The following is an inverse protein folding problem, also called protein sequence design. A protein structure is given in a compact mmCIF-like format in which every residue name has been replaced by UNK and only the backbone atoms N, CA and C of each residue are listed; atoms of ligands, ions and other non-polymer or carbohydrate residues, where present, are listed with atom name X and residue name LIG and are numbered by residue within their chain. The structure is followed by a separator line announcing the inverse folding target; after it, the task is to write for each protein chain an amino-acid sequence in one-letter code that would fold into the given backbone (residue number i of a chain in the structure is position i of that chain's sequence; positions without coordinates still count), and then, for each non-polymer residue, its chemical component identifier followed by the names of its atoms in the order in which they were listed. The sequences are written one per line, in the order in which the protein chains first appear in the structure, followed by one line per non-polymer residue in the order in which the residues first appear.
data_IF_680612106473
#
_entry.id   IF_680612106473
#
_cell.length_a   1.000
_cell.length_b   1.000
_cell.length_c   1.000
_cell.angle_alpha   90.00
_cell.angle_beta   90.00
_cell.angle_gamma   90.00
#
_symmetry.space_group_name_H-M   'P 1'
#
loop_
_entity.id
_entity.type
_entity.pdbx_description
1 polymer ?
#
# COMPACT_ATOMS: atom_id res chain seq x y z
N UNK A 1 -19.22 -2.38 -15.33
CA UNK A 1 -17.80 -2.52 -15.68
C UNK A 1 -17.25 -0.61 -15.62
N UNK A 2 -17.72 0.27 -16.34
CA UNK A 2 -16.76 1.45 -16.12
C UNK A 2 -17.08 2.40 -14.96
N UNK A 3 -18.79 2.11 -14.52
CA UNK A 3 -18.33 2.78 -12.66
C UNK A 3 -17.26 2.24 -11.73
N UNK A 4 -16.79 1.07 -12.30
CA UNK A 4 -16.30 0.32 -11.02
C UNK A 4 -14.61 0.86 -11.87
N UNK A 5 -14.15 1.00 -12.79
CA UNK A 5 -13.18 1.36 -13.60
C UNK A 5 -12.79 2.76 -12.96
N UNK A 6 -13.77 3.53 -13.23
CA UNK A 6 -13.19 4.96 -12.51
C UNK A 6 -13.35 4.98 -11.24
N UNK A 7 -14.16 4.15 -10.19
CA UNK A 7 -13.84 4.27 -8.96
C UNK A 7 -12.60 3.92 -8.53
N UNK A 8 -11.36 2.49 -9.01
CA UNK A 8 -10.39 2.05 -8.84
C UNK A 8 -9.85 3.47 -9.29
N UNK A 9 -9.77 3.90 -10.52
CA UNK A 9 -8.75 4.79 -10.93
C UNK A 9 -8.51 6.29 -10.11
N UNK A 10 -9.99 6.94 -9.27
CA UNK A 10 -10.18 7.72 -9.00
C UNK A 10 -9.88 7.53 -7.66
N UNK A 11 -10.26 6.29 -6.63
CA UNK A 11 -10.25 6.70 -5.73
C UNK A 11 -9.10 6.00 -5.10
N UNK A 12 -8.74 4.54 -5.91
CA UNK A 12 -7.43 3.41 -5.38
C UNK A 12 -6.51 3.89 -5.86
N UNK A 13 -6.67 4.78 -6.94
CA UNK A 13 -5.10 5.48 -7.72
C UNK A 13 -4.74 6.81 -7.39
N UNK A 14 -5.40 7.25 -7.87
CA UNK A 14 -5.34 8.73 -7.60
C UNK A 14 -5.58 9.43 -7.09
N UNK A 15 -6.93 9.43 -5.88
CA UNK A 15 -6.80 9.94 -4.22
C UNK A 15 -6.33 9.65 -3.37
N UNK A 16 -5.98 8.04 -3.08
CA UNK A 16 -4.70 7.33 -2.11
C UNK A 16 -3.43 7.70 -2.29
N UNK A 17 -3.35 7.93 -3.54
CA UNK A 17 -2.16 8.19 -4.07
C UNK A 17 -1.14 9.94 -3.72
N UNK A 18 -2.03 10.48 -4.23
CA UNK A 18 -1.88 12.44 -3.76
C UNK A 18 -1.88 12.13 -1.95
N UNK A 19 -2.76 11.55 -1.58
CA UNK A 19 -2.45 11.67 -0.15
C UNK A 19 -1.68 11.15 0.59
N UNK A 20 -1.01 9.73 -0.02
CA UNK A 20 0.29 8.91 0.48
C UNK A 20 1.60 9.89 0.02
N UNK A 21 1.73 10.22 -1.32
CA UNK A 21 2.67 11.05 -1.73
C UNK A 21 2.80 12.29 -1.07
N UNK A 22 1.62 12.95 -0.35
CA UNK A 22 1.72 14.09 0.56
C UNK A 22 1.94 13.78 1.84
N UNK A 23 1.98 12.70 2.26
CA UNK A 23 2.35 12.14 3.91
C UNK A 23 3.87 12.15 3.72
N UNK A 24 4.11 10.81 2.50
CA UNK A 24 5.40 10.94 2.29
C UNK A 24 6.66 11.76 1.93
N UNK A 25 6.14 12.65 1.17
CA UNK A 25 6.83 14.12 0.73
C UNK A 25 7.14 14.95 1.99
N UNK A 26 5.75 14.84 2.88
CA UNK A 26 5.69 15.82 4.47
C UNK A 26 7.28 14.67 5.00
N UNK A 27 6.33 13.63 5.32
CA UNK A 27 7.85 12.88 6.10
C UNK A 27 9.25 13.12 5.63
N UNK A 28 9.49 12.79 4.16
CA UNK A 28 11.00 12.67 3.43
C UNK A 28 11.17 14.25 4.19
N UNK A 29 10.76 15.23 3.43
CA UNK A 29 11.36 16.59 3.74
C UNK A 29 11.89 16.61 5.01
N UNK A 30 10.89 16.06 6.15
CA UNK A 30 11.14 17.02 7.82
C UNK A 30 11.75 16.04 8.23
N UNK A 31 12.35 14.63 8.56
CA UNK A 31 12.57 13.69 8.93
C UNK A 31 14.10 12.63 8.55
N UNK A 32 14.16 12.88 6.76
CA UNK A 32 15.10 12.14 6.33
C UNK A 32 15.75 12.46 5.56
N UNK A 33 16.04 14.05 5.46
CA UNK A 33 17.28 14.90 4.88
C UNK A 33 18.20 14.64 5.56
N UNK A 34 19.24 14.73 4.90
CA UNK A 34 20.33 14.68 5.51
C UNK A 34 21.00 16.18 6.05
N UNK A 35 21.06 16.26 6.54
CA UNK A 35 22.23 17.90 7.60
C UNK A 35 23.57 17.98 6.93
N UNK A 36 24.12 17.23 5.94
CA UNK A 36 25.61 17.83 5.36
C UNK A 36 25.29 18.38 4.36
N UNK A 37 24.56 18.46 3.81
CA UNK A 37 23.85 18.96 2.25
C UNK A 37 23.85 20.64 2.62
N UNK A 38 24.68 21.43 1.33
CA UNK A 38 24.72 23.02 1.20
C UNK A 38 24.99 22.98 -0.39
N UNK A 39 23.93 23.56 -0.95
CA UNK A 39 22.34 23.88 -0.77
C UNK A 39 21.61 22.63 0.36
N UNK A 40 20.60 22.75 0.70
CA UNK A 40 19.69 20.91 0.81
C UNK A 40 18.87 20.71 0.04
N UNK A 41 19.14 19.93 -1.08
CA UNK A 41 18.24 19.24 -1.65
C UNK A 41 16.87 18.65 -1.14
N UNK A 42 15.64 19.02 -1.53
CA UNK A 42 14.50 18.59 -1.14
C UNK A 42 14.20 17.79 -1.86
N UNK A 43 12.77 16.84 -1.48
CA UNK A 43 12.33 15.92 -2.45
C UNK A 43 11.46 16.36 -2.64
N UNK A 44 11.03 16.37 -3.87
CA UNK A 44 10.23 16.45 -4.60
C UNK A 44 8.66 15.63 -5.23
N UNK A 45 7.46 16.48 -4.89
CA UNK A 45 6.45 16.18 -4.38
C UNK A 45 6.01 14.62 -5.67
N UNK A 46 6.26 15.63 -7.22
CA UNK A 46 6.17 14.62 -7.80
C UNK A 46 6.61 13.46 -8.23
N UNK A 47 8.05 13.62 -7.87
CA UNK A 47 9.00 12.01 -7.44
C UNK A 47 8.32 11.31 -6.02
N UNK A 48 8.01 11.30 -4.72
CA UNK A 48 6.61 11.18 -4.14
C UNK A 48 5.99 10.14 -4.68
N UNK A 49 4.52 10.89 -5.74
CA UNK A 49 3.71 10.47 -6.73
C UNK A 49 4.09 8.92 -7.61
N UNK A 50 5.18 9.41 -8.31
CA UNK A 50 6.02 8.66 -8.82
C UNK A 50 6.44 7.19 -8.32
N UNK A 51 6.81 6.97 -7.18
CA UNK A 51 7.16 5.96 -6.42
C UNK A 51 5.60 5.60 -6.03
N UNK A 52 4.74 6.24 -5.45
CA UNK A 52 3.27 5.47 -5.51
C UNK A 52 2.88 4.57 -6.19
N UNK A 53 2.75 5.53 -7.39
CA UNK A 53 2.54 4.58 -9.02
C UNK A 53 3.39 3.73 -8.88
N UNK A 54 4.56 3.89 -8.78
CA UNK A 54 5.41 2.28 -9.09
C UNK A 54 5.45 1.20 -7.64
N UNK A 55 5.22 1.55 -6.35
CA UNK A 55 4.51 1.22 -5.56
C UNK A 55 2.81 0.57 -5.55
N UNK A 56 2.28 0.95 -6.48
CA UNK A 56 0.70 0.41 -6.27
C UNK A 56 0.95 -0.66 -7.55
N UNK A 57 1.46 -0.81 -8.60
CA UNK A 57 1.69 -1.37 -9.99
C UNK A 57 1.23 -2.98 -9.40
N UNK A 58 2.28 -3.63 -8.18
CA UNK A 58 1.95 -5.02 -7.68
C UNK A 58 1.27 -4.96 -6.92
N UNK A 59 0.79 -4.05 -6.03
CA UNK A 59 -0.49 -3.90 -5.26
C UNK A 59 -1.90 -4.19 -5.79
N UNK A 60 -2.11 -3.85 -7.46
CA UNK A 60 -3.03 -4.02 -8.62
C UNK A 60 -2.75 -5.20 -8.76
N UNK A 61 -1.73 -5.27 -9.11
CA UNK A 61 -1.85 -6.94 -9.45
C UNK A 61 -1.97 -8.27 -8.37
N UNK A 62 -1.91 -7.87 -7.11
CA UNK A 62 -2.34 -8.76 -5.92
C UNK A 62 -3.70 -8.77 -5.56
N UNK A 63 -4.25 -7.39 -5.31
CA UNK A 63 -5.55 -7.34 -5.05
C UNK A 63 -6.56 -7.12 -5.90
N UNK A 64 -6.48 -6.58 -7.23
CA UNK A 64 -7.13 -6.47 -7.93
C UNK A 64 -7.12 -7.18 -9.43
N UNK A 65 -5.83 -8.43 -9.60
CA UNK A 65 -5.67 -8.95 -10.47
C UNK A 65 -6.18 -10.44 -9.50
N UNK A 66 -4.72 -10.71 -8.65
CA UNK A 66 -4.92 -12.83 -7.81
C UNK A 66 -6.12 -12.83 -7.40
N UNK A 67 -6.15 -11.80 -6.59
CA UNK A 67 -7.60 -11.79 -5.76
C UNK A 67 -9.22 -12.31 -6.55
N UNK A 68 -9.00 -11.58 -7.65
CA UNK A 68 -10.34 -11.94 -8.14
C UNK A 68 -10.34 -13.20 -8.80
N UNK A 69 -9.20 -13.40 -9.27
CA UNK A 69 -9.04 -14.70 -9.95
C UNK A 69 -9.04 -16.12 -8.19
N UNK A 70 -8.40 -15.81 -7.29
CA UNK A 70 -9.19 -16.27 -5.61
C UNK A 70 -10.53 -15.99 -5.53
N UNK A 71 -11.58 -15.39 -5.97
CA UNK A 71 -12.55 -15.28 -5.63
C UNK A 71 -13.55 -16.53 -5.36
N UNK A 72 -13.56 -17.89 -5.81
CA UNK A 72 -13.89 -19.03 -5.57
C UNK A 72 -13.31 -19.57 -3.79
N UNK A 73 -12.51 -18.98 -3.65
CA UNK A 73 -11.19 -19.12 -2.34
C UNK A 73 -11.58 -18.58 -1.44
N UNK A 74 -11.50 -17.01 -1.63
CA UNK A 74 -11.86 -16.14 -0.15
C UNK A 74 -13.06 -16.21 -0.28
N UNK A 75 -14.58 -16.21 -0.94
CA UNK A 75 -15.46 -16.43 -0.86
C UNK A 75 -16.34 -17.33 0.31
N UNK A 76 -15.20 -18.43 0.37
CA UNK A 76 -15.89 -19.53 1.38
C UNK A 76 -16.03 -19.40 2.96
N UNK A 77 -16.37 -19.97 3.33
CA UNK A 77 -16.58 -19.54 4.95
C UNK A 77 -15.37 -20.77 5.27
N UNK A 78 -15.16 -20.50 6.42
CA UNK A 78 -13.67 -21.38 7.47
C UNK A 78 -12.72 -20.38 7.76
N UNK A 79 -11.79 -20.57 8.84
CA UNK A 79 -10.71 -20.43 9.34
C UNK A 79 -9.71 -20.21 8.08
N UNK A 80 -9.20 -21.19 7.31
CA UNK A 80 -8.43 -21.47 6.25
C UNK A 80 -8.64 -20.45 5.14
N UNK A 81 -10.19 -20.38 4.81
CA UNK A 81 -10.04 -19.76 3.99
C UNK A 81 -9.75 -17.97 4.05
N UNK A 82 -10.33 -17.39 4.68
CA UNK A 82 -10.36 -16.24 5.57
C UNK A 82 -8.71 -15.58 5.86
N UNK A 83 -7.67 -16.87 6.16
CA UNK A 83 -6.74 -17.05 6.67
C UNK A 83 -5.70 -16.57 5.47
N UNK A 84 -6.41 -17.32 4.19
CA UNK A 84 -5.75 -17.24 2.82
C UNK A 84 -5.66 -15.93 1.80
N UNK A 85 -7.16 -15.67 2.41
CA UNK A 85 -7.71 -14.11 2.29
C UNK A 85 -6.41 -13.11 2.70
N UNK A 86 -6.99 -12.82 4.48
CA UNK A 86 -6.05 -11.89 4.11
C UNK A 86 -4.49 -11.92 4.31
N UNK A 87 -4.06 -13.19 3.59
CA UNK A 87 -2.36 -13.29 3.72
C UNK A 87 -2.28 -12.58 2.25
N UNK A 88 -3.37 -12.53 1.18
CA UNK A 88 -3.18 -11.49 0.13
C UNK A 88 -3.03 -10.53 0.39
N UNK A 89 -3.82 -10.09 1.40
CA UNK A 89 -3.78 -8.81 1.52
C UNK A 89 -2.52 -7.93 2.22
N UNK A 90 -2.29 -8.82 3.15
CA UNK A 90 -0.98 -8.70 4.12
C UNK A 90 0.20 -8.46 3.41
N UNK A 91 0.27 -9.30 2.20
CA UNK A 91 1.58 -9.33 1.15
C UNK A 91 1.52 -8.03 0.39
N UNK A 92 0.27 -7.67 -0.55
CA UNK A 92 0.23 -6.62 -1.29
C UNK A 92 0.55 -5.59 -0.60
N UNK A 93 0.03 -5.04 0.80
CA UNK A 93 0.59 -4.17 1.54
C UNK A 93 2.13 -4.19 2.02
N UNK A 94 2.52 -5.24 2.01
CA UNK A 94 4.10 -5.18 2.52
C UNK A 94 4.36 -5.01 1.40
N UNK A 95 3.94 -5.33 -0.03
CA UNK A 95 4.62 -4.51 -0.84
C UNK A 95 4.96 -3.43 -1.21
N UNK A 96 3.67 -2.87 -1.03
CA UNK A 96 3.46 -1.16 -1.18
C UNK A 96 4.69 -0.44 -0.59
N UNK A 97 4.52 -0.93 0.92
CA UNK A 97 5.35 -0.07 1.57
C UNK A 97 7.29 -0.55 1.48
N UNK A 98 7.15 -1.71 1.44
CA UNK A 98 8.78 -1.80 0.56
C UNK A 98 9.14 -0.96 -0.41
N UNK A 99 7.86 -1.19 -1.51
CA UNK A 99 8.40 -0.92 -2.92
C UNK A 99 8.42 1.37 -2.83
N UNK A 100 7.72 1.04 -1.63
CA UNK A 100 8.16 2.75 -1.45
C UNK A 100 9.12 3.16 -0.45
N UNK A 101 9.52 2.51 -0.01
CA UNK A 101 10.83 2.36 0.80
C UNK A 101 11.94 2.55 0.01
N UNK A 102 11.67 1.38 -1.39
CA UNK A 102 12.98 1.19 -2.21
C UNK A 102 12.79 2.21 -2.89
N UNK A 103 11.97 2.79 -3.59
CA UNK A 103 12.30 4.49 -4.20
C UNK A 103 12.98 5.12 -3.79
N UNK A 104 12.50 5.39 -2.64
CA UNK A 104 12.96 7.16 -1.57
C UNK A 104 14.46 6.55 -1.00
N UNK A 105 14.81 5.35 -0.50
CA UNK A 105 16.20 4.89 -0.17
C UNK A 105 16.74 5.10 -1.86
N UNK A 106 16.20 5.29 -2.47
CA UNK A 106 17.50 5.21 -4.10
C UNK A 106 18.10 6.87 -3.81
N UNK A 107 17.18 7.65 -3.65
CA UNK A 107 17.79 9.20 -2.84
C UNK A 107 19.00 9.36 -2.41
N UNK A 108 20.13 9.60 -2.60
CA UNK A 108 21.25 9.47 -1.74
C UNK A 108 21.59 10.47 -0.72
N UNK A 109 20.70 11.40 -0.68
CA UNK A 109 20.33 12.48 0.57
C UNK A 109 19.34 12.34 1.81
N UNK A 110 18.65 11.19 1.30
CA UNK A 110 17.58 10.73 2.12
C UNK A 110 18.19 9.87 3.10
N UNK A 111 18.38 10.13 4.52
CA UNK A 111 19.19 9.55 5.41
C UNK A 111 17.62 8.45 6.62
N UNK A 112 18.28 7.63 7.05
CA UNK A 112 17.53 6.93 7.89
C UNK A 112 16.12 6.26 7.20
N UNK A 113 16.04 5.74 6.13
CA UNK A 113 15.16 5.61 5.02
C UNK A 113 14.34 4.51 5.55
N UNK A 114 15.27 3.84 6.55
CA UNK A 114 14.37 2.36 7.03
C UNK A 114 13.17 2.81 8.02
N UNK A 115 13.07 4.07 8.52
CA UNK A 115 12.33 4.60 9.45
C UNK A 115 10.76 4.14 8.41
N UNK A 116 10.67 4.47 7.01
CA UNK A 116 9.58 4.51 5.95
C UNK A 116 9.06 2.74 6.01
N UNK A 117 9.63 1.94 6.93
CA UNK A 117 9.18 0.59 6.78
C UNK A 117 8.10 0.39 8.45
N UNK A 118 8.26 1.55 8.86
CA UNK A 118 7.79 1.33 10.18
C UNK A 118 5.86 0.80 10.09
N UNK A 119 5.26 1.29 8.93
CA UNK A 119 3.99 1.33 8.73
C UNK A 119 3.62 -0.39 9.08
N UNK A 120 4.86 -1.37 8.28
CA UNK A 120 4.68 -2.97 8.70
C UNK A 120 4.04 -3.29 9.85
N UNK A 121 4.52 -2.22 10.79
CA UNK A 121 4.09 -2.53 12.36
C UNK A 121 3.06 -3.02 12.43
N UNK A 122 1.96 -1.89 12.43
CA UNK A 122 0.35 -1.95 12.68
C UNK A 122 -0.63 -2.97 11.49
N UNK A 123 0.41 -2.82 10.41
CA UNK A 123 0.08 -3.49 9.43
C UNK A 123 0.57 -4.98 9.83
N UNK A 124 1.20 -5.94 10.49
CA UNK A 124 1.14 -7.27 10.35
C UNK A 124 0.52 -7.51 11.93
N UNK A 125 0.67 -6.54 12.73
CA UNK A 125 -0.43 -6.72 14.19
C UNK A 125 -2.15 -6.44 13.85
N UNK A 126 -2.68 -5.51 12.99
CA UNK A 126 -3.50 -5.70 11.81
C UNK A 126 -4.10 -7.25 11.47
N UNK A 127 -3.37 -7.55 11.44
CA UNK A 127 -3.03 -8.73 10.41
C UNK A 127 -3.72 -9.88 11.00
N UNK A 128 -2.73 -9.70 12.44
CA UNK A 128 -2.50 -10.74 13.21
C UNK A 128 -3.99 -10.68 14.38
N UNK A 129 -4.38 -9.33 14.53
CA UNK A 129 -6.09 -9.54 15.19
C UNK A 129 -6.69 -10.15 13.75
N UNK A 130 -6.90 -9.74 12.48
CA UNK A 130 -8.00 -9.70 11.86
C UNK A 130 -8.29 -11.29 11.48
N UNK A 131 -7.04 -12.38 12.24
CA UNK A 131 -7.38 -13.72 11.71
C UNK A 131 -8.28 -14.14 13.04
N UNK A 132 -8.62 -13.36 13.93
CA UNK A 132 -9.75 -13.64 15.10
C UNK A 132 -11.16 -13.84 14.41
N UNK A 133 -11.25 -13.32 13.34
CA UNK A 133 -12.85 -13.84 12.64
C UNK A 133 -12.90 -12.77 11.86
N UNK A 134 -12.25 -11.91 11.09
CA UNK A 134 -12.53 -10.70 10.27
C UNK A 134 -11.54 -10.66 9.16
N UNK A 135 -12.52 -11.31 8.12
CA UNK A 135 -12.29 -11.81 6.70
C UNK A 135 -11.84 -10.61 5.94
N UNK A 136 -10.77 -9.33 5.94
CA UNK A 136 -10.45 -8.62 4.64
C UNK A 136 -10.79 -8.25 3.42
N UNK A 137 -10.62 -9.65 2.72
CA UNK A 137 -10.97 -9.43 1.52
C UNK A 137 -12.22 -9.91 0.95
N UNK A 138 -13.13 -10.80 1.81
CA UNK A 138 -14.51 -10.62 1.79
C UNK A 138 -15.26 -9.06 2.60
N UNK A 139 -14.57 -8.53 3.36
CA UNK A 139 -14.96 -6.62 3.37
C UNK A 139 -14.50 -6.03 1.99
N UNK A 140 -13.45 -6.53 1.66
CA UNK A 140 -13.00 -5.35 0.55
C UNK A 140 -14.09 -5.74 -0.39
N UNK A 141 -14.50 -6.88 -0.97
CA UNK A 141 -15.07 -7.03 -2.50
C UNK A 141 -16.83 -6.99 -1.56
N UNK A 142 -17.24 -6.46 -0.51
CA UNK A 142 -18.32 -6.42 -0.05
C UNK A 142 -18.07 -4.32 -0.38
N UNK A 143 -17.30 -4.35 0.14
CA UNK A 143 -17.11 -2.58 -0.44
C UNK A 143 -16.89 -1.92 -2.17
N UNK A 144 -16.62 -3.24 -2.67
CA UNK A 144 -16.54 -2.65 -4.11
C UNK A 144 -17.92 -3.58 -5.19
N UNK A 145 -18.50 -4.16 -4.73
CA UNK A 145 -19.77 -5.00 -5.09
C UNK A 145 -21.04 -5.23 -4.50
N UNK A 146 -20.97 -4.51 -2.66
CA UNK A 146 -22.42 -4.06 -2.68
C UNK A 146 -22.96 -5.25 -2.12
N UNK A 147 -22.32 -6.72 -1.82
CA UNK A 147 -23.54 -7.96 -1.76
C UNK A 147 -23.41 -7.80 -0.40
#
# INVERSE_FOLDING_TARGET
IVKLALLMVIRDFVLSGALVATIVWGFSNTLLLSPSQSPPTKVEWAYTFDVHTNAFFPVFLILHGLQLVLLPVVSRDGWIWMWMGNSVWVVGLTMYVYVTYLGLNALPFLIRTELLLFPLLPLFAAYAVSLLGFNVARWALQVYFGS
#
